data_IF_451455625438
#
_entry.id   IF_451455625438
#
_cell.length_a   1.000
_cell.length_b   1.000
_cell.length_c   1.000
_cell.angle_alpha   90.00
_cell.angle_beta   90.00
_cell.angle_gamma   90.00
#
_symmetry.space_group_name_H-M   'P 1'
#
loop_
_entity.id
_entity.type
_entity.pdbx_description
1 polymer ?
#
# COMPACT_ATOMS: atom_id res chain seq x y z
N UNK A 1 -0.95 -16.75 -23.78
CA UNK A 1 -0.95 -16.40 -22.73
C UNK A 1 -0.67 -15.49 -22.17
N UNK A 2 -1.11 -14.52 -21.90
CA UNK A 2 -0.76 -13.20 -22.06
C UNK A 2 -0.26 -12.70 -20.58
N UNK A 3 1.06 -11.86 -20.53
CA UNK A 3 2.07 -12.05 -19.17
C UNK A 3 1.35 -10.69 -18.32
N UNK A 4 1.24 -11.28 -17.07
CA UNK A 4 1.62 -10.84 -15.65
C UNK A 4 0.02 -10.09 -14.93
N UNK A 5 -0.84 -10.39 -15.68
CA UNK A 5 -2.11 -10.25 -14.64
C UNK A 5 -2.77 -10.59 -13.37
N UNK A 6 -1.52 -10.32 -12.03
CA UNK A 6 -2.08 -10.46 -11.02
C UNK A 6 -1.40 -9.96 -10.12
N UNK A 7 -0.36 -9.19 -9.99
CA UNK A 7 0.70 -9.17 -9.33
C UNK A 7 0.92 -7.25 -9.38
N UNK A 8 0.02 -6.30 -8.10
CA UNK A 8 0.63 -5.11 -7.87
C UNK A 8 -0.17 -4.06 -8.49
N UNK A 9 0.13 -2.95 -8.25
CA UNK A 9 -0.18 -1.51 -8.79
C UNK A 9 0.75 -1.65 -10.49
N UNK A 10 -0.05 -1.46 -11.29
CA UNK A 10 0.83 -0.93 -12.59
C UNK A 10 2.23 0.43 -12.34
N UNK A 11 3.56 -0.01 -12.27
CA UNK A 11 4.52 0.65 -12.46
C UNK A 11 4.19 2.30 -12.89
N UNK A 12 3.64 2.33 -14.48
CA UNK A 12 2.97 3.84 -14.76
C UNK A 12 2.36 4.33 -14.02
N UNK A 13 1.60 3.58 -13.25
CA UNK A 13 0.48 4.86 -12.92
C UNK A 13 0.89 5.15 -11.61
N UNK A 14 1.30 4.44 -11.09
CA UNK A 14 2.45 5.08 -9.46
C UNK A 14 3.39 6.09 -9.91
N UNK A 15 3.83 6.02 -10.92
CA UNK A 15 4.73 7.34 -11.33
C UNK A 15 3.77 8.33 -11.63
N UNK A 16 3.12 7.98 -12.66
CA UNK A 16 2.08 9.45 -13.09
C UNK A 16 1.09 9.87 -11.32
N UNK A 17 1.05 8.94 -10.30
CA UNK A 17 0.62 9.30 -9.17
C UNK A 17 2.04 10.03 -8.39
N UNK A 18 3.06 9.76 -8.09
CA UNK A 18 4.13 11.04 -7.73
C UNK A 18 4.48 11.87 -8.06
N UNK A 19 4.19 11.79 -9.72
CA UNK A 19 4.58 12.84 -10.51
C UNK A 19 3.35 14.12 -10.29
N UNK A 20 2.14 13.17 -9.85
CA UNK A 20 1.01 14.51 -9.69
C UNK A 20 0.19 14.79 -10.95
N UNK A 21 0.43 13.84 -11.86
CA UNK A 21 -0.77 13.96 -13.01
C UNK A 21 -1.06 12.63 -12.71
N UNK A 22 -1.83 12.21 -11.95
CA UNK A 22 -2.88 10.96 -11.68
C UNK A 22 -4.01 11.60 -11.48
N UNK A 23 -5.34 11.55 -12.17
CA UNK A 23 -6.49 12.20 -11.80
C UNK A 23 -7.21 11.62 -10.76
N UNK A 24 -6.92 10.13 -10.29
CA UNK A 24 -7.74 9.70 -9.14
C UNK A 24 -6.49 9.02 -8.13
N UNK A 25 -6.40 9.50 -7.07
CA UNK A 25 -5.44 9.33 -6.32
C UNK A 25 -6.15 8.01 -5.61
N UNK A 26 -7.08 7.37 -5.42
CA UNK A 26 -7.94 6.34 -4.70
C UNK A 26 -7.95 5.40 -5.36
N UNK A 27 -7.44 5.43 -6.67
CA UNK A 27 -7.32 4.20 -7.96
C UNK A 27 -5.67 3.75 -7.43
N UNK A 28 -4.93 4.61 -6.59
CA UNK A 28 -3.61 3.89 -6.18
C UNK A 28 -3.39 3.49 -5.00
N UNK A 29 -3.62 4.70 -4.26
CA UNK A 29 -3.61 4.58 -2.67
C UNK A 29 -4.79 3.61 -2.01
N UNK A 30 -4.40 3.44 -0.58
CA UNK A 30 -5.29 2.42 0.24
C UNK A 30 -5.47 1.28 0.19
N UNK A 31 -6.72 0.49 0.25
CA UNK A 31 -6.70 -0.77 0.60
C UNK A 31 -7.47 -1.35 -1.22
N UNK A 32 -6.49 -2.41 -1.36
CA UNK A 32 -6.96 -2.95 -2.61
C UNK A 32 -6.36 -4.32 -2.78
N UNK A 33 -7.60 -5.42 -3.07
CA UNK A 33 -7.61 -6.69 -2.79
C UNK A 33 -6.63 -6.93 -4.57
N UNK A 34 -5.71 -8.15 -3.78
CA UNK A 34 -5.01 -8.89 -5.01
C UNK A 34 -4.84 -9.97 -4.55
N UNK A 35 -5.87 -11.03 -5.40
CA UNK A 35 -6.02 -12.42 -5.42
C UNK A 35 -6.94 -12.07 -3.88
N UNK A 36 -6.96 -12.97 -3.35
CA UNK A 36 -7.44 -13.55 -1.60
C UNK A 36 -6.71 -12.40 -0.61
N UNK A 37 -6.06 -11.84 -0.77
CA UNK A 37 -5.27 -10.76 -0.21
C UNK A 37 -5.12 -8.80 -0.21
N UNK A 38 -5.02 -8.19 0.38
CA UNK A 38 -5.40 -7.10 0.67
C UNK A 38 -4.11 -5.93 0.65
N UNK A 39 -3.81 -5.62 -0.17
CA UNK A 39 -2.58 -4.46 -0.59
C UNK A 39 -3.13 -3.08 0.37
N UNK A 40 -1.97 -2.72 1.14
CA UNK A 40 -2.36 -1.27 1.73
C UNK A 40 -1.45 -0.58 1.41
N UNK A 41 -1.64 0.28 0.24
CA UNK A 41 -0.54 1.48 -0.67
C UNK A 41 -0.96 2.55 0.41
N UNK A 42 0.46 3.18 0.34
CA UNK A 42 0.77 4.25 1.44
C UNK A 42 1.51 5.36 0.71
N UNK A 43 1.38 6.66 0.52
CA UNK A 43 2.23 7.30 0.24
C UNK A 43 2.62 8.77 1.19
N UNK A 44 3.87 8.48 1.53
CA UNK A 44 4.26 9.34 2.45
C UNK A 44 5.81 10.05 2.32
N UNK A 45 6.12 11.05 1.47
CA UNK A 45 7.56 11.35 1.61
C UNK A 45 8.22 11.61 2.47
N UNK A 46 8.18 11.74 3.71
CA UNK A 46 8.24 12.26 4.93
C UNK A 46 8.53 10.78 5.77
N UNK A 47 8.17 9.34 5.39
CA UNK A 47 8.27 8.84 6.45
C UNK A 47 10.12 8.02 6.02
N UNK A 48 10.56 7.33 6.88
CA UNK A 48 11.12 6.24 6.82
C UNK A 48 10.56 5.28 6.82
N UNK A 49 9.77 4.74 7.48
CA UNK A 49 9.04 3.71 7.88
C UNK A 49 7.82 3.45 8.20
N UNK A 50 7.09 2.83 7.16
CA UNK A 50 5.34 2.81 7.53
C UNK A 50 5.33 1.14 7.91
N UNK A 51 4.20 1.08 8.94
CA UNK A 51 3.54 -0.23 9.45
C UNK A 51 1.97 -0.05 9.56
N UNK A 52 1.54 -1.13 9.50
CA UNK A 52 -0.08 -1.29 9.71
C UNK A 52 -0.20 -1.84 10.92
N UNK A 53 -0.97 -1.12 11.63
CA UNK A 53 -1.80 -1.23 12.56
C UNK A 53 -3.36 -1.64 12.30
N UNK A 54 -3.84 -3.19 13.08
CA UNK A 54 -5.02 -3.57 13.32
C UNK A 54 -5.74 -3.56 14.75
N UNK A 55 -7.06 -3.06 14.44
CA UNK A 55 -7.19 -3.07 15.98
C UNK A 55 -7.67 -4.10 17.03
N UNK A 56 -7.16 -5.19 16.33
CA UNK A 56 -7.17 -6.38 17.30
C UNK A 56 -6.06 -6.97 17.83
N UNK A 57 -5.61 -6.67 19.38
CA UNK A 57 -4.87 -6.41 19.96
C UNK A 57 -3.82 -7.89 20.12
N UNK A 58 -4.40 -8.57 19.97
CA UNK A 58 -3.44 -9.87 19.02
C UNK A 58 -2.99 -9.98 17.92
N UNK A 59 -3.25 -8.76 16.75
CA UNK A 59 -2.13 -8.93 15.35
C UNK A 59 -0.93 -8.26 15.90
N UNK A 60 -0.39 -8.83 15.26
CA UNK A 60 1.18 -7.91 14.83
C UNK A 60 1.02 -7.13 13.55
N UNK A 61 2.03 -5.74 14.17
CA UNK A 61 1.90 -4.98 13.21
C UNK A 61 2.56 -5.32 11.52
N UNK A 62 2.06 -5.19 10.61
CA UNK A 62 2.38 -5.38 9.38
C UNK A 62 3.72 -3.89 8.91
N UNK A 63 4.68 -4.37 8.34
CA UNK A 63 5.69 -3.42 7.81
C UNK A 63 5.34 -3.13 6.45
N UNK A 64 5.33 -2.37 6.02
CA UNK A 64 5.38 -2.11 4.51
C UNK A 64 6.32 -1.86 3.83
N UNK A 65 6.53 -2.47 2.80
CA UNK A 65 7.61 -2.52 1.75
C UNK A 65 8.09 -1.35 1.14
N UNK A 66 8.91 -0.40 1.29
CA UNK A 66 9.65 0.63 0.31
C UNK A 66 9.79 0.48 -1.08
N UNK A 67 8.06 0.50 -2.29
CA UNK A 67 8.74 0.06 -3.48
C UNK A 67 8.82 1.54 -4.56
N UNK A 68 8.88 2.47 -4.13
CA UNK A 68 9.27 3.72 -4.31
C UNK A 68 10.27 4.90 -3.78
N UNK A 69 11.51 5.00 -3.48
CA UNK A 69 12.11 5.89 -2.90
C UNK A 69 11.57 7.25 -2.55
N UNK A 70 10.28 7.77 -3.51
CA UNK A 70 9.83 8.87 -3.25
C UNK A 70 8.82 8.62 -1.91
N UNK A 71 8.97 7.85 -1.59
CA UNK A 71 7.93 7.48 -0.40
C UNK A 71 6.37 6.64 -0.56
N UNK A 72 6.61 5.81 -1.63
CA UNK A 72 5.47 4.79 -2.06
C UNK A 72 5.84 3.75 -1.56
N UNK A 73 5.03 3.16 -0.35
CA UNK A 73 5.07 2.09 0.38
C UNK A 73 4.23 0.77 0.18
N UNK A 74 3.85 -0.26 0.46
CA UNK A 74 3.05 -1.35 -0.26
C UNK A 74 3.19 -2.72 1.23
N UNK A 75 1.72 -2.67 1.92
CA UNK A 75 1.80 -3.74 2.74
C UNK A 75 0.83 -4.39 2.16
N UNK A 76 1.13 -5.76 2.39
CA UNK A 76 0.58 -7.27 1.92
C UNK A 76 -0.28 -7.85 3.49
N UNK A 77 -1.42 -7.66 3.60
CA UNK A 77 -2.51 -8.25 4.41
C UNK A 77 -2.93 -9.40 4.23
N UNK A 78 -2.33 -10.69 4.76
CA UNK A 78 -2.97 -12.03 3.61
C UNK A 78 -4.54 -12.34 4.40
N UNK A 79 -5.16 -12.92 3.34
CA UNK A 79 -6.67 -13.04 3.76
C UNK A 79 -7.62 -12.01 4.24
N UNK A 80 -7.62 -10.87 4.24
CA UNK A 80 -8.07 -9.89 4.66
C UNK A 80 -9.29 -9.16 3.75
N UNK A 81 -9.82 -8.64 4.27
CA UNK A 81 -11.11 -8.39 3.23
C UNK A 81 -11.01 -6.52 3.58
N UNK A 82 -11.03 -5.79 2.35
CA UNK A 82 -11.19 -4.17 1.70
C UNK A 82 -11.43 -3.53 3.13
N UNK A 83 -12.49 -3.68 3.89
CA UNK A 83 -13.06 -3.37 5.17
C UNK A 83 -12.45 -3.36 6.20
N UNK A 84 -11.50 -4.31 5.98
CA UNK A 84 -10.27 -4.17 7.89
C UNK A 84 -9.93 -2.98 8.40
N UNK A 85 -10.08 -2.70 9.39
CA UNK A 85 -9.95 -1.60 10.03
C UNK A 85 -8.76 -2.06 10.26
N UNK A 86 -8.12 -0.39 9.73
CA UNK A 86 -6.25 -0.27 10.53
C UNK A 86 -6.39 0.79 10.40
N UNK A 87 -4.92 1.06 11.18
CA UNK A 87 -4.20 2.51 11.57
C UNK A 87 -2.82 2.12 10.71
N UNK A 88 -1.89 3.52 10.31
CA UNK A 88 -0.91 3.72 9.82
C UNK A 88 -0.01 4.40 11.02
N UNK A 89 1.22 3.63 11.92
CA UNK A 89 2.34 3.86 12.03
C UNK A 89 3.71 4.22 11.16
N UNK A 90 3.47 5.66 11.51
CA UNK A 90 4.76 6.05 10.64
C UNK A 90 6.26 5.99 11.52
N UNK A 91 7.24 6.47 11.13
CA UNK A 91 8.60 6.97 11.39
C UNK A 91 9.17 7.67 10.75
N UNK A 92 8.89 8.90 10.82
CA UNK A 92 9.90 10.27 10.30
C UNK A 92 10.95 9.82 10.31
N UNK A 93 12.20 10.72 9.29
CA UNK A 93 13.38 10.55 9.18
C UNK A 93 13.80 11.78 10.98
#
# INVERSE_FOLDING_TARGET
>A
MKAFDIAGVPRDEVNRFIAGTHSDPFRVLGPHRVGDDLEIRVFRPDARAVEIIFDRESEKPISAESIHQDGFFCATVPGATRDVPYRLRLTAW
#
